data_IF_584431084070
#
_entry.id   IF_584431084070
#
_cell.length_a   1.000
_cell.length_b   1.000
_cell.length_c   1.000
_cell.angle_alpha   90.00
_cell.angle_beta   90.00
_cell.angle_gamma   90.00
#
_symmetry.space_group_name_H-M   'P 1'
#
loop_
_entity.id
_entity.type
_entity.pdbx_description
1 polymer ?
#
# COMPACT_ATOMS: atom_id res chain seq x y z
N UNK A 1 -33.77 26.14 -15.12
CA UNK A 1 -32.68 25.21 -16.13
C UNK A 1 -31.40 25.54 -15.75
N UNK A 2 -30.85 26.36 -14.99
CA UNK A 2 -29.36 26.69 -14.40
C UNK A 2 -29.46 25.77 -12.96
N UNK A 3 -30.80 25.77 -12.35
CA UNK A 3 -30.52 24.93 -11.04
C UNK A 3 -30.52 23.45 -11.68
N UNK A 4 -31.25 22.93 -12.31
CA UNK A 4 -31.16 21.59 -13.01
C UNK A 4 -29.54 21.31 -13.56
N UNK A 5 -29.20 22.08 -14.38
CA UNK A 5 -27.87 21.90 -14.81
C UNK A 5 -26.47 21.67 -13.31
N UNK A 6 -26.79 22.79 -12.32
CA UNK A 6 -26.34 22.41 -11.04
C UNK A 6 -26.36 21.13 -10.54
N UNK A 7 -27.57 20.74 -10.41
CA UNK A 7 -27.89 19.85 -10.00
C UNK A 7 -27.64 18.24 -10.94
N UNK A 8 -27.20 18.15 -12.10
CA UNK A 8 -26.82 16.97 -12.88
C UNK A 8 -25.08 17.56 -12.02
N UNK A 9 -24.39 18.24 -12.12
CA UNK A 9 -22.98 18.27 -12.26
C UNK A 9 -22.71 18.19 -10.68
N UNK A 10 -23.90 18.43 -9.88
CA UNK A 10 -23.49 17.49 -8.11
C UNK A 10 -23.71 16.03 -8.59
N UNK A 11 -24.76 15.31 -9.14
CA UNK A 11 -24.78 14.20 -9.00
C UNK A 11 -23.81 13.28 -9.98
N UNK A 12 -23.09 14.08 -10.99
CA UNK A 12 -22.06 13.72 -12.12
C UNK A 12 -20.94 13.67 -10.68
N UNK A 13 -20.35 14.43 -9.83
CA UNK A 13 -19.51 14.76 -9.21
C UNK A 13 -19.29 13.44 -7.93
N UNK A 14 -20.60 13.53 -7.62
CA UNK A 14 -20.87 11.87 -6.42
C UNK A 14 -20.90 10.49 -7.35
N UNK A 15 -21.29 10.56 -8.87
CA UNK A 15 -21.38 9.12 -9.45
C UNK A 15 -19.70 9.24 -9.55
N UNK A 16 -18.71 9.88 -10.24
CA UNK A 16 -17.66 10.17 -10.05
C UNK A 16 -16.88 9.82 -8.80
N UNK A 17 -16.80 10.22 -7.82
CA UNK A 17 -16.77 9.91 -6.19
C UNK A 17 -17.14 8.62 -6.27
N UNK A 18 -17.77 7.71 -6.74
CA UNK A 18 -18.51 6.44 -6.56
C UNK A 18 -18.13 5.64 -7.37
N UNK A 19 -17.53 6.00 -8.61
CA UNK A 19 -17.48 5.27 -9.55
C UNK A 19 -15.64 5.46 -9.96
N UNK A 20 -15.05 5.57 -9.21
CA UNK A 20 -13.36 5.84 -9.64
C UNK A 20 -12.85 5.05 -9.99
N UNK A 21 -12.28 4.44 -11.46
CA UNK A 21 -11.90 3.58 -11.92
C UNK A 21 -11.09 2.28 -11.09
N UNK A 22 -10.43 1.51 -11.39
CA UNK A 22 -10.01 0.68 -10.99
C UNK A 22 -8.48 1.19 -10.78
N UNK A 23 -7.75 1.80 -12.08
CA UNK A 23 -6.67 2.34 -12.08
C UNK A 23 -6.43 3.60 -11.05
N UNK A 24 -7.90 4.31 -10.90
CA UNK A 24 -7.66 5.65 -9.93
C UNK A 24 -7.28 5.14 -8.69
N UNK A 25 -7.83 3.80 -8.47
CA UNK A 25 -8.11 2.96 -7.07
C UNK A 25 -6.60 2.87 -6.54
N UNK A 26 -5.88 2.02 -7.88
CA UNK A 26 -4.47 1.47 -7.23
C UNK A 26 -3.81 2.74 -7.30
N UNK A 27 -3.86 4.02 -7.81
CA UNK A 27 -3.22 5.06 -8.07
C UNK A 27 -3.27 5.92 -6.57
N UNK A 28 -4.30 5.97 -6.50
CA UNK A 28 -4.34 7.05 -5.08
C UNK A 28 -4.47 6.22 -4.08
N UNK A 29 -4.30 4.91 -3.59
CA UNK A 29 -3.99 3.93 -2.60
C UNK A 29 -2.48 3.90 -2.64
N UNK A 30 -1.79 3.99 -3.54
CA UNK A 30 -0.34 3.84 -3.59
C UNK A 30 0.50 5.48 -3.15
N UNK A 31 -0.47 6.35 -3.27
CA UNK A 31 -0.21 7.79 -2.87
C UNK A 31 -0.50 7.43 -1.24
N UNK A 32 -1.81 7.15 -1.07
CA UNK A 32 -1.83 7.03 0.50
C UNK A 32 -0.85 6.58 1.43
N UNK A 33 -0.62 5.15 0.56
CA UNK A 33 0.81 4.54 1.91
C UNK A 33 1.35 4.83 1.53
N UNK A 34 2.39 5.29 0.58
CA UNK A 34 3.66 6.34 0.53
C UNK A 34 3.22 7.42 1.42
N UNK A 35 2.24 7.99 1.23
CA UNK A 35 2.70 9.03 2.20
C UNK A 35 2.35 9.07 3.72
N UNK A 36 2.15 8.44 4.07
CA UNK A 36 1.78 7.54 5.53
C UNK A 36 3.07 6.99 5.93
N UNK A 37 3.80 6.38 4.97
CA UNK A 37 5.33 5.97 5.31
C UNK A 37 5.76 6.94 5.39
N UNK A 38 5.96 8.34 4.35
CA UNK A 38 6.32 9.00 4.45
C UNK A 38 6.68 10.16 5.43
N UNK A 39 5.32 10.08 6.18
CA UNK A 39 4.76 11.17 7.48
C UNK A 39 5.74 10.25 8.41
N UNK A 40 5.67 8.99 8.53
CA UNK A 40 5.68 8.30 10.33
C UNK A 40 7.59 8.51 9.89
N UNK A 41 8.15 8.38 8.96
CA UNK A 41 9.77 8.59 8.90
C UNK A 41 9.98 10.09 9.08
N UNK A 42 9.04 11.08 8.91
CA UNK A 42 9.05 12.18 9.58
C UNK A 42 9.14 12.31 10.79
N UNK A 43 8.16 11.48 10.84
CA UNK A 43 7.77 11.99 12.89
C UNK A 43 9.08 11.33 13.61
N UNK A 44 9.94 10.26 12.99
CA UNK A 44 11.00 9.61 13.70
C UNK A 44 12.20 10.67 13.49
N UNK A 45 12.30 11.14 12.20
CA UNK A 45 12.91 12.42 12.42
C UNK A 45 13.12 13.37 13.05
N UNK A 46 11.70 13.63 13.04
CA UNK A 46 11.91 14.52 14.51
C UNK A 46 12.27 14.48 15.63
N UNK A 47 11.84 13.30 15.98
CA UNK A 47 12.70 12.90 17.49
C UNK A 47 14.15 12.93 17.16
N UNK A 48 14.81 12.39 16.19
CA UNK A 48 16.03 12.25 16.08
C UNK A 48 16.84 13.92 16.50
N UNK A 49 15.71 14.62 15.86
CA UNK A 49 16.71 16.62 15.81
C UNK A 49 16.12 17.17 17.13
N UNK A 50 15.79 16.30 17.80
CA UNK A 50 15.19 16.98 19.42
C UNK A 50 16.11 16.86 20.29
N UNK A 51 17.08 17.73 20.60
CA UNK A 51 17.97 17.54 22.07
C UNK A 51 17.46 17.25 23.24
N UNK A 52 16.44 17.03 23.35
CA UNK A 52 15.45 16.72 24.75
C UNK A 52 15.49 15.47 24.81
N UNK A 53 15.63 14.51 23.88
CA UNK A 53 15.23 13.09 23.77
C UNK A 53 16.37 12.42 24.13
N UNK A 54 15.89 11.52 24.91
CA UNK A 54 17.23 10.57 24.83
C UNK A 54 17.98 9.70 24.34
N UNK A 55 18.96 9.54 24.03
CA UNK A 55 20.00 8.82 23.52
C UNK A 55 18.89 7.18 22.72
N UNK A 56 18.43 6.73 23.89
CA UNK A 56 17.75 5.74 23.80
C UNK A 56 16.30 5.22 22.96
N UNK A 57 15.84 6.84 22.82
CA UNK A 57 14.51 6.89 22.49
C UNK A 57 14.72 7.63 20.84
N UNK A 58 16.27 8.03 21.20
CA UNK A 58 17.09 8.28 19.29
C UNK A 58 17.23 6.71 18.98
N UNK A 59 17.42 6.40 19.62
CA UNK A 59 18.21 4.77 18.80
C UNK A 59 16.93 3.60 18.13
N UNK A 60 16.22 4.37 18.93
CA UNK A 60 14.35 3.79 18.34
C UNK A 60 14.10 3.99 17.01
N UNK A 61 14.15 5.76 17.48
CA UNK A 61 13.35 5.81 15.76
C UNK A 61 14.07 5.71 14.89
N UNK A 62 15.77 5.55 14.94
CA UNK A 62 16.56 5.06 13.76
C UNK A 62 15.98 4.02 13.54
N UNK A 63 15.92 2.77 14.34
CA UNK A 63 15.49 1.78 14.04
C UNK A 63 14.58 1.07 13.47
N UNK A 64 13.54 2.42 14.09
CA UNK A 64 12.04 2.55 13.14
C UNK A 64 12.38 3.12 11.70
N UNK A 65 12.73 4.07 11.52
CA UNK A 65 13.38 4.44 9.87
C UNK A 65 13.77 3.23 8.94
N UNK A 66 14.94 2.76 9.63
CA UNK A 66 15.36 1.56 8.73
C UNK A 66 14.27 0.38 8.54
N UNK A 67 14.01 0.19 9.73
CA UNK A 67 12.77 -1.02 9.50
C UNK A 67 11.67 -0.71 8.53
N UNK A 68 10.80 0.96 8.62
CA UNK A 68 9.88 1.53 7.43
C UNK A 68 10.28 1.10 5.77
N UNK A 69 12.06 1.80 6.05
CA UNK A 69 12.21 2.10 4.89
C UNK A 69 13.14 0.58 3.65
N UNK A 70 13.56 -0.75 4.92
CA UNK A 70 13.38 -1.96 3.92
C UNK A 70 12.17 -2.72 3.75
N UNK A 71 11.03 -2.28 4.98
CA UNK A 71 9.52 -2.80 4.33
C UNK A 71 8.89 -2.00 2.86
N UNK A 72 9.28 -0.64 2.70
CA UNK A 72 9.19 -0.21 1.63
C UNK A 72 10.01 -0.31 0.10
N UNK A 73 11.07 -1.10 0.55
CA UNK A 73 11.94 -1.46 -0.83
C UNK A 73 11.40 -3.08 -0.79
N UNK A 74 11.18 -3.62 0.37
CA UNK A 74 10.45 -4.84 0.24
C UNK A 74 9.28 -5.45 -0.85
N UNK A 75 8.65 -4.07 -0.65
CA UNK A 75 6.81 -4.37 -1.15
C UNK A 75 7.41 -3.87 -2.53
N UNK A 76 8.21 -3.14 -2.73
CA UNK A 76 8.37 -2.59 -3.81
C UNK A 76 8.87 -3.65 -5.19
N UNK A 77 9.88 -4.02 -4.26
CA UNK A 77 10.93 -5.33 -5.04
C UNK A 77 9.58 -6.63 -5.16
N UNK A 78 8.50 -6.79 -4.25
CA UNK A 78 7.69 -8.19 -4.30
C UNK A 78 6.75 -7.59 -5.35
N UNK A 79 5.93 -6.22 -5.46
CA UNK A 79 5.57 -5.59 -6.34
C UNK A 79 5.80 -6.12 -8.03
N UNK A 80 7.23 -5.52 -7.81
CA UNK A 80 7.14 -5.91 -9.14
C UNK A 80 7.66 -7.57 -9.79
N UNK A 81 8.00 -8.42 -8.90
CA UNK A 81 8.13 -9.73 -9.24
C UNK A 81 6.58 -10.03 -9.28
N UNK A 82 6.02 -9.49 -8.77
CA UNK A 82 4.58 -10.40 -8.80
C UNK A 82 3.90 -10.22 -10.57
N UNK A 83 4.55 -8.69 -10.88
CA UNK A 83 3.74 -8.05 -12.07
C UNK A 83 4.75 -8.77 -13.19
N UNK A 84 5.82 -9.75 -12.75
CA UNK A 84 6.20 -10.78 -14.04
C UNK A 84 5.64 -11.90 -13.88
N UNK A 85 4.77 -12.11 -13.36
CA UNK A 85 3.43 -13.37 -13.38
C UNK A 85 2.26 -13.46 -13.72
N UNK A 86 2.49 -12.28 -14.30
CA UNK A 86 1.18 -11.72 -15.41
C UNK A 86 -0.22 -10.50 -14.78
N UNK A 87 0.22 -10.41 -13.92
CA UNK A 87 -0.68 -9.58 -12.99
C UNK A 87 -0.28 -8.45 -13.55
N UNK A 88 -1.32 -7.43 -14.02
CA UNK A 88 -1.12 -6.43 -14.83
C UNK A 88 -0.97 -5.35 -13.91
N UNK A 89 -1.29 -5.45 -12.49
CA UNK A 89 -1.14 -4.12 -11.33
C UNK A 89 -1.58 -5.14 -10.06
N UNK A 90 -1.06 -4.33 -8.82
CA UNK A 90 -0.86 -4.58 -7.84
C UNK A 90 -1.10 -3.87 -6.70
N UNK A 91 -1.37 -4.17 -5.41
CA UNK A 91 -1.22 -3.15 -4.91
C UNK A 91 -0.64 -3.69 -3.49
N UNK A 92 0.66 -4.38 -2.27
CA UNK A 92 0.74 -4.58 -0.68
C UNK A 92 0.90 -3.36 0.05
N UNK A 93 -0.23 -3.52 0.79
CA UNK A 93 0.14 -2.57 2.22
C UNK A 93 0.53 -3.71 3.31
N UNK A 94 0.86 -3.12 4.60
CA UNK A 94 1.38 -4.13 5.69
C UNK A 94 0.75 -3.22 6.83
N UNK A 95 -0.15 -4.02 7.40
CA UNK A 95 -0.42 -3.65 8.71
C UNK A 95 -0.04 -4.50 10.08
N UNK A 96 0.34 -4.37 10.88
CA UNK A 96 1.38 -5.01 11.73
C UNK A 96 2.06 -5.60 11.28
N UNK A 97 1.77 -7.35 11.37
CA UNK A 97 1.79 -8.96 10.76
C UNK A 97 1.53 -8.95 8.84
N UNK A 98 0.04 -8.82 9.50
CA UNK A 98 -0.80 -8.91 8.26
C UNK A 98 -0.17 -8.29 7.29
N UNK A 99 -0.29 -8.80 5.73
CA UNK A 99 0.27 -8.63 4.46
C UNK A 99 -1.16 -8.45 3.56
N UNK A 100 -1.64 -7.54 3.25
CA UNK A 100 -2.57 -7.27 2.08
C UNK A 100 -1.94 -6.95 0.96
N UNK A 101 -2.64 -7.80 0.01
CA UNK A 101 -2.37 -7.74 -1.45
C UNK A 101 -3.96 -7.60 -2.10
N UNK A 102 -3.52 -6.67 -3.06
CA UNK A 102 -4.87 -6.60 -4.34
C UNK A 102 -4.74 -6.27 -5.19
N UNK A 103 -4.89 -7.46 -5.97
CA UNK A 103 -4.58 -7.51 -7.33
C UNK A 103 -5.41 -6.69 -8.33
N UNK A 104 -5.39 -6.21 -9.19
CA UNK A 104 -6.02 -5.61 -10.83
C UNK A 104 -6.56 -6.97 -11.12
N UNK A 105 -8.00 -7.09 -11.52
CA UNK A 105 -8.50 -7.54 -12.65
C UNK A 105 -9.23 -8.66 -11.97
N UNK A 106 -9.43 -9.82 -12.15
CA UNK A 106 -10.41 -11.04 -11.78
C UNK A 106 -9.51 -11.34 -10.51
N UNK A 107 -10.26 -12.75 -10.01
CA UNK A 107 -10.00 -13.14 -9.07
C UNK A 107 -8.57 -14.01 -9.68
N UNK A 108 -7.67 -14.11 -9.04
CA UNK A 108 -6.24 -14.75 -9.35
C UNK A 108 -6.48 -16.19 -9.21
N UNK A 109 -5.73 -16.96 -10.06
CA UNK A 109 -6.28 -18.40 -10.44
C UNK A 109 -5.38 -18.97 -8.83
N UNK A 110 -5.19 -20.47 -8.48
CA UNK A 110 -4.86 -20.82 -7.57
C UNK A 110 -2.87 -21.07 -7.81
N UNK A 111 -2.87 -21.24 -9.08
CA UNK A 111 -1.26 -21.25 -9.37
C UNK A 111 -0.87 -19.33 -9.02
N UNK A 112 -2.12 -18.77 -9.09
CA UNK A 112 -1.17 -17.27 -9.14
C UNK A 112 -1.12 -17.20 -7.90
N UNK A 113 -2.53 -17.17 -6.99
CA UNK A 113 -1.91 -17.10 -5.21
C UNK A 113 -0.80 -17.71 -4.94
N UNK A 114 -0.47 -19.32 -5.31
CA UNK A 114 0.58 -19.67 -4.96
C UNK A 114 1.76 -19.43 -5.28
N UNK A 115 1.88 -18.40 -6.50
CA UNK A 115 3.29 -17.56 -6.98
C UNK A 115 3.32 -16.52 -5.83
N UNK A 116 1.83 -15.57 -5.51
CA UNK A 116 2.25 -14.53 -4.82
C UNK A 116 2.60 -14.53 -3.33
N UNK A 117 2.39 -15.72 -2.85
CA UNK A 117 2.58 -16.38 -1.50
C UNK A 117 4.08 -16.70 -1.37
N UNK A 118 4.68 -17.34 -2.35
CA UNK A 118 6.25 -17.74 -2.42
C UNK A 118 6.93 -15.85 -2.52
N UNK A 119 6.56 -15.33 -3.23
CA UNK A 119 7.01 -14.26 -3.53
C UNK A 119 7.40 -13.49 -1.98
N UNK A 120 5.89 -13.16 -1.40
CA UNK A 120 5.45 -12.51 -0.42
C UNK A 120 6.61 -12.96 1.03
N UNK A 121 6.18 -14.55 0.73
CA UNK A 121 6.59 -15.18 1.92
C UNK A 121 8.17 -15.05 2.10
N UNK A 122 9.10 -14.77 0.76
CA UNK A 122 10.46 -15.02 0.62
C UNK A 122 11.06 -13.46 0.73
N UNK A 123 9.70 -12.39 -0.13
CA UNK A 123 10.71 -10.60 0.46
C UNK A 123 9.96 -10.72 1.14
N UNK A 124 8.98 -10.50 1.62
CA UNK A 124 8.81 -9.39 2.99
C UNK A 124 8.87 -10.50 4.41
N UNK A 125 9.21 -12.14 4.21
CA UNK A 125 9.76 -12.55 5.52
C UNK A 125 8.49 -12.89 6.56
N UNK A 126 6.97 -12.63 5.73
CA UNK A 126 5.58 -13.33 6.08
C UNK A 126 5.42 -14.43 6.31
N UNK A 127 4.49 -15.06 7.06
CA UNK A 127 4.02 -16.42 7.01
C UNK A 127 3.01 -16.23 6.50
N UNK A 128 2.78 -17.49 5.65
CA UNK A 128 0.96 -17.65 4.56
C UNK A 128 0.06 -17.29 5.15
N UNK A 129 -0.32 -17.37 6.36
CA UNK A 129 -1.67 -17.45 7.16
C UNK A 129 -1.67 -15.89 7.31
N UNK A 130 -0.81 -14.80 7.38
CA UNK A 130 -0.82 -13.94 7.65
C UNK A 130 -1.01 -13.07 6.39
N UNK A 131 -0.87 -14.05 5.11
CA UNK A 131 -0.85 -12.72 3.48
C UNK A 131 -2.32 -13.39 3.22
N UNK A 132 -3.00 -11.96 2.48
CA UNK A 132 -4.74 -12.04 2.23
C UNK A 132 -4.62 -11.29 1.28
N UNK A 133 -5.20 -12.57 0.10
CA UNK A 133 -5.28 -11.83 -1.74
C UNK A 133 -6.35 -11.68 -1.90
N UNK A 134 -6.64 -10.82 -2.66
CA UNK A 134 -8.79 -10.19 -3.26
C UNK A 134 -7.32 -9.15 -4.16
N UNK A 135 -9.05 -9.35 -5.00
CA UNK A 135 -8.77 -8.69 -6.12
C UNK A 135 -9.59 -7.58 -6.70
N UNK A 136 -9.53 -6.69 -7.54
CA UNK A 136 -10.58 -5.57 -7.32
C UNK A 136 -10.57 -4.83 -8.80
N UNK A 137 -11.49 -5.32 -9.44
CA UNK A 137 -12.15 -5.08 -11.39
C UNK A 137 -12.96 -3.61 -11.29
#
# INVERSE_FOLDING_TARGET
EETDEAEIQEENTLETNTKITTDEYFTNSRLERNTMYSQQIENYQDILSNTNVSEAQKKVAQEEITRISNEQNAIMIAENLIKTKGIEDLMIFVNNESVNVIVKGNEPTKEEIAQIQNIITRELNADIEDIHIMNKS
#
